data_IF_169331490363
#
_entry.id   IF_169331490363
#
_cell.length_a   1.000
_cell.length_b   1.000
_cell.length_c   1.000
_cell.angle_alpha   90.00
_cell.angle_beta   90.00
_cell.angle_gamma   90.00
#
_symmetry.space_group_name_H-M   'P 1'
#
loop_
_entity.id
_entity.type
_entity.pdbx_description
1 polymer ?
#
# COMPACT_ATOMS: atom_id res chain seq x y z
N UNK A 1 29.22 6.95 -20.64
CA UNK A 1 28.10 6.42 -21.32
C UNK A 1 27.85 5.39 -19.77
N UNK A 2 26.41 6.38 -18.85
CA UNK A 2 25.92 5.54 -17.88
C UNK A 2 24.48 6.24 -18.11
N UNK A 3 23.62 4.87 -18.43
CA UNK A 3 22.25 4.94 -18.84
C UNK A 3 21.41 5.04 -17.51
N UNK A 4 21.04 6.38 -16.93
CA UNK A 4 20.31 6.40 -15.75
C UNK A 4 19.20 5.74 -15.73
N UNK A 5 19.31 4.92 -15.42
CA UNK A 5 17.52 4.03 -15.25
C UNK A 5 16.58 4.70 -14.12
N UNK A 6 15.87 5.38 -14.19
CA UNK A 6 15.34 6.04 -12.95
C UNK A 6 14.35 5.39 -12.65
N UNK A 7 14.19 4.54 -11.75
CA UNK A 7 13.47 3.45 -11.36
C UNK A 7 12.78 4.54 -10.20
N UNK A 8 11.35 5.13 -10.21
CA UNK A 8 11.39 5.62 -9.20
C UNK A 8 10.38 4.53 -8.31
N UNK A 9 11.32 4.30 -7.48
CA UNK A 9 10.63 3.89 -5.83
C UNK A 9 10.65 5.04 -5.17
N UNK A 10 9.39 5.58 -4.54
CA UNK A 10 9.47 6.17 -3.52
C UNK A 10 8.20 5.49 -2.24
N UNK A 11 8.96 5.82 -1.36
CA UNK A 11 9.04 5.30 0.11
C UNK A 11 7.38 6.42 0.72
N UNK A 12 6.30 6.02 0.82
CA UNK A 12 5.09 7.10 1.23
C UNK A 12 5.58 6.51 2.97
N UNK A 13 6.30 7.44 3.89
CA UNK A 13 6.17 7.67 5.10
C UNK A 13 4.77 8.16 5.43
N UNK A 14 4.60 7.35 6.66
CA UNK A 14 2.63 7.61 7.06
C UNK A 14 2.89 8.60 8.26
N UNK A 15 3.33 10.01 7.94
CA UNK A 15 3.27 10.95 8.52
C UNK A 15 2.17 12.44 8.55
N UNK A 16 0.71 12.01 8.13
CA UNK A 16 -0.18 12.52 7.71
C UNK A 16 -0.41 12.82 6.26
N UNK A 17 0.08 12.41 5.55
CA UNK A 17 -0.42 12.74 4.21
C UNK A 17 -1.61 12.14 3.74
N UNK A 18 -2.71 12.42 3.24
CA UNK A 18 -3.72 11.57 2.91
C UNK A 18 -3.26 10.47 1.69
N UNK A 19 -4.31 9.78 1.52
CA UNK A 19 -4.09 8.44 0.65
C UNK A 19 -4.13 8.62 -0.68
N UNK A 20 -5.23 9.60 -0.94
CA UNK A 20 -5.31 10.59 -2.37
C UNK A 20 -3.68 11.13 -2.53
N UNK A 21 -3.06 11.47 -1.77
CA UNK A 21 -1.72 12.26 -2.30
C UNK A 21 -1.04 11.11 -3.26
N UNK A 22 -0.98 9.73 -3.29
CA UNK A 22 -0.56 9.04 -4.03
C UNK A 22 -0.29 8.91 -5.41
N UNK A 23 -2.00 8.82 -5.67
CA UNK A 23 -2.75 9.62 -7.19
C UNK A 23 -1.66 11.17 -7.83
N UNK A 24 -1.97 11.96 -6.56
CA UNK A 24 -1.19 13.13 -7.25
C UNK A 24 0.19 12.96 -7.15
N UNK A 25 0.74 12.47 -6.79
CA UNK A 25 2.50 12.05 -6.87
C UNK A 25 2.13 10.94 -8.07
N UNK A 26 1.94 10.40 -8.72
CA UNK A 26 1.42 9.97 -10.10
C UNK A 26 1.41 10.63 -11.02
N UNK A 27 0.14 11.45 -10.72
CA UNK A 27 -0.14 12.24 -12.14
C UNK A 27 1.02 13.51 -12.04
N UNK A 28 1.79 14.01 -11.23
CA UNK A 28 2.78 15.04 -11.07
C UNK A 28 4.13 14.16 -12.24
N UNK A 29 4.09 13.09 -11.67
CA UNK A 29 5.21 12.22 -12.48
C UNK A 29 4.86 11.53 -14.28
N UNK A 30 3.67 12.39 -14.41
CA UNK A 30 3.07 12.22 -15.67
C UNK A 30 3.34 13.23 -16.34
N UNK A 31 3.65 14.37 -15.85
CA UNK A 31 3.39 15.41 -16.16
C UNK A 31 1.68 16.02 -16.39
N UNK A 32 0.75 15.85 -15.77
CA UNK A 32 -0.49 15.89 -15.45
C UNK A 32 -1.23 15.25 -16.69
N UNK A 33 -0.49 14.20 -17.00
CA UNK A 33 -1.47 13.46 -18.61
C UNK A 33 -1.97 12.45 -17.65
N UNK A 34 -3.19 12.69 -17.87
CA UNK A 34 -4.00 11.57 -17.14
C UNK A 34 -4.24 9.87 -18.04
N UNK A 35 -4.37 9.53 -19.18
CA UNK A 35 -4.25 8.32 -19.74
C UNK A 35 -3.05 8.09 -19.35
N UNK A 36 -1.88 8.51 -19.03
CA UNK A 36 -0.36 8.03 -18.95
C UNK A 36 -0.67 7.65 -17.39
N UNK A 37 -0.59 8.46 -16.43
CA UNK A 37 -1.08 8.19 -15.02
C UNK A 37 -2.42 6.68 -14.99
N UNK A 38 -2.96 7.16 -15.19
CA UNK A 38 -4.34 5.92 -15.58
C UNK A 38 -3.46 4.07 -15.46
N UNK A 39 -2.53 4.47 -16.34
CA UNK A 39 -1.38 3.24 -16.80
C UNK A 39 -0.37 3.38 -16.18
N UNK A 40 -0.13 3.32 -15.37
CA UNK A 40 1.25 3.99 -13.77
C UNK A 40 1.27 2.69 -13.36
N UNK A 41 2.38 2.61 -13.03
CA UNK A 41 2.85 1.97 -11.98
C UNK A 41 3.14 2.72 -10.76
N UNK A 42 2.35 2.32 -9.37
CA UNK A 42 2.44 2.58 -7.82
C UNK A 42 2.95 1.39 -7.20
N UNK A 43 4.54 1.59 -6.46
CA UNK A 43 5.10 0.75 -5.32
C UNK A 43 4.81 1.54 -4.00
N UNK A 44 4.32 0.64 -2.88
CA UNK A 44 3.67 1.05 -1.47
C UNK A 44 5.12 0.47 -1.05
N UNK A 45 5.88 0.81 -0.15
CA UNK A 45 7.06 -0.43 0.70
C UNK A 45 6.41 0.13 1.71
N UNK A 46 7.19 -0.78 2.84
CA UNK A 46 6.86 -1.08 4.46
C UNK A 46 5.50 -1.62 4.78
N UNK A 47 4.45 -1.79 3.60
CA UNK A 47 3.77 -2.44 4.33
C UNK A 47 2.95 -3.40 5.02
N UNK A 48 4.31 -4.14 5.84
CA UNK A 48 4.26 -4.81 7.45
C UNK A 48 4.08 -3.64 8.36
N UNK A 49 4.52 -2.17 8.24
CA UNK A 49 4.03 -1.17 9.40
C UNK A 49 2.47 -1.15 9.12
N UNK A 50 1.66 -1.15 7.95
CA UNK A 50 -0.05 -1.44 8.24
C UNK A 50 -0.59 -1.89 8.69
N UNK A 51 0.15 -3.36 8.83
CA UNK A 51 -0.78 -4.10 9.62
C UNK A 51 -0.08 -4.56 10.75
N UNK A 52 -1.58 -4.45 11.85
CA UNK A 52 -1.26 -4.59 13.49
C UNK A 52 -0.49 -5.50 13.77
N UNK A 53 0.15 -5.58 15.07
CA UNK A 53 1.07 -6.34 15.69
C UNK A 53 0.10 -7.35 16.44
N UNK A 54 0.16 -8.93 15.86
CA UNK A 54 0.06 -9.52 16.90
C UNK A 54 0.46 -9.74 18.31
N UNK A 55 -0.78 -9.26 19.49
CA UNK A 55 0.13 -9.58 20.66
C UNK A 55 -0.19 -8.26 21.64
N UNK A 56 -0.35 -7.02 21.17
CA UNK A 56 -0.58 -5.89 21.59
C UNK A 56 -1.69 -5.83 21.70
N UNK A 57 -2.26 -5.95 23.38
CA UNK A 57 -3.33 -5.88 24.11
C UNK A 57 -3.73 -4.25 24.44
N UNK A 58 -3.54 -3.31 23.71
CA UNK A 58 -3.90 -2.06 24.02
C UNK A 58 -4.94 -1.25 23.45
N UNK A 59 -6.08 -1.00 23.99
CA UNK A 59 -7.23 -0.73 24.14
C UNK A 59 -7.37 0.86 23.92
N UNK A 60 -6.14 1.23 23.06
CA UNK A 60 -5.96 2.52 22.16
C UNK A 60 -6.56 2.21 20.75
N UNK A 61 -7.72 2.76 20.79
CA UNK A 61 -8.63 3.11 19.42
C UNK A 61 -6.90 3.13 18.09
N UNK A 62 -7.11 2.00 17.56
CA UNK A 62 -5.98 2.04 16.47
C UNK A 62 -6.09 2.80 15.22
N UNK A 63 -6.37 4.36 15.37
CA UNK A 63 -6.70 5.13 13.98
C UNK A 63 -5.02 5.40 13.15
N UNK A 64 -4.35 4.21 13.09
CA UNK A 64 -3.44 4.46 12.04
C UNK A 64 -3.02 3.47 11.39
N UNK A 65 -3.42 2.36 11.39
CA UNK A 65 -3.08 0.91 10.86
C UNK A 65 -4.12 1.03 9.70
N UNK A 66 -4.94 0.66 10.28
CA UNK A 66 -6.09 0.42 9.84
C UNK A 66 -7.19 0.67 9.09
N UNK A 67 -7.35 1.85 9.08
CA UNK A 67 -8.09 3.48 8.53
C UNK A 67 -6.90 3.32 7.21
N UNK A 68 -5.76 2.81 7.63
CA UNK A 68 -4.81 3.18 5.66
C UNK A 68 -5.06 2.07 4.95
N UNK A 69 -5.24 0.66 5.60
CA UNK A 69 -5.97 -0.31 4.69
C UNK A 69 -7.35 -0.31 4.15
N UNK A 70 -8.06 0.59 4.65
CA UNK A 70 -9.44 0.69 4.42
C UNK A 70 -9.39 1.79 3.22
N UNK A 71 -8.87 2.85 3.21
CA UNK A 71 -8.31 3.65 2.19
C UNK A 71 -7.35 3.13 1.00
N UNK A 72 -6.37 2.13 1.23
CA UNK A 72 -5.81 1.69 0.12
C UNK A 72 -6.43 0.36 -0.76
N UNK A 73 -7.59 0.34 0.16
CA UNK A 73 -9.00 -0.90 -0.53
C UNK A 73 -9.79 -0.15 -1.47
N UNK A 74 -10.09 0.90 -1.20
CA UNK A 74 -10.89 1.36 -2.06
C UNK A 74 -10.64 2.21 -3.61
N UNK A 75 -8.92 2.58 -3.56
CA UNK A 75 -8.00 2.88 -4.20
C UNK A 75 -7.80 2.05 -5.77
N UNK A 76 -7.76 0.41 -4.45
CA UNK A 76 -7.48 -0.59 -5.80
C UNK A 76 -8.70 -1.34 -5.91
N UNK A 77 -9.72 -1.18 -5.24
CA UNK A 77 -10.96 -1.52 -6.18
C UNK A 77 -10.96 -0.72 -7.25
N UNK A 78 -10.56 0.39 -7.52
CA UNK A 78 -10.99 1.20 -8.71
C UNK A 78 -12.34 2.13 -8.13
N UNK A 79 -11.67 3.38 -8.01
CA UNK A 79 -12.55 4.48 -7.99
C UNK A 79 -12.37 5.97 -8.34
N UNK A 80 -12.84 6.57 -8.59
CA UNK A 80 -12.47 7.97 -9.61
C UNK A 80 -12.07 8.51 -8.48
N UNK A 81 -10.98 8.99 -8.35
CA UNK A 81 -10.23 10.55 -7.60
C UNK A 81 -9.97 12.06 -7.85
N UNK A 82 -11.00 12.59 -7.26
CA UNK A 82 -10.42 13.93 -7.45
C UNK A 82 -9.15 14.85 -7.15
N UNK A 83 -8.54 14.87 -7.70
CA UNK A 83 -7.10 15.77 -7.27
C UNK A 83 -7.04 17.03 -8.14
N UNK A 84 -7.07 17.98 -6.75
CA UNK A 84 -6.56 19.07 -7.14
C UNK A 84 -5.46 19.71 -7.81
N UNK A 85 -5.53 19.97 -9.05
CA UNK A 85 -4.88 20.52 -10.33
C UNK A 85 -4.15 21.97 -9.58
N UNK A 86 -2.71 21.73 -9.54
CA UNK A 86 -1.73 22.91 -8.21
C UNK A 86 -2.27 24.30 -8.71
N UNK A 87 -2.48 24.97 -7.72
CA UNK A 87 -3.28 26.13 -7.46
C UNK A 87 -2.02 27.45 -8.23
N UNK A 88 -2.55 27.86 -8.86
CA UNK A 88 -1.92 28.56 -9.37
C UNK A 88 -2.10 30.43 -8.54
N UNK A 89 -0.53 31.14 -8.70
CA UNK A 89 -0.47 32.05 -8.14
C UNK A 89 -1.28 33.29 -8.14
N UNK A 90 -2.23 32.86 -8.92
CA UNK A 90 -3.43 34.16 -9.30
C UNK A 90 -4.82 34.05 -8.76
N UNK A 91 -4.72 33.18 -8.14
CA UNK A 91 -6.12 33.58 -6.74
C UNK A 91 -7.45 32.88 -8.10
N UNK A 92 -7.51 32.04 -8.93
CA UNK A 92 -8.32 31.47 -9.88
C UNK A 92 -8.07 30.39 -9.95
N UNK A 93 -9.33 29.24 -9.10
CA UNK A 93 -9.50 27.91 -9.44
C UNK A 93 -8.98 27.21 -10.08
N UNK A 94 -7.80 26.53 -10.31
CA UNK A 94 -7.67 25.49 -11.53
C UNK A 94 -8.58 23.80 -10.95
N UNK A 95 -9.84 23.84 -11.83
CA UNK A 95 -10.24 22.81 -11.78
C UNK A 95 -9.94 21.64 -11.22
N UNK A 96 -10.58 20.66 -10.25
CA UNK A 96 -10.31 19.14 -10.11
C UNK A 96 -10.03 18.62 -11.52
N UNK A 97 -9.06 17.59 -11.65
CA UNK A 97 -9.17 16.29 -12.42
C UNK A 97 -9.12 15.09 -12.03
N UNK A 98 -10.42 14.75 -12.64
CA UNK A 98 -10.46 13.10 -12.12
C UNK A 98 -9.85 12.29 -12.65
N UNK A 99 -9.48 11.42 -11.95
CA UNK A 99 -7.96 9.99 -12.23
C UNK A 99 -8.77 8.89 -11.92
N UNK A 100 -9.17 7.68 -12.92
CA UNK A 100 -9.62 6.33 -12.74
C UNK A 100 -8.46 5.39 -12.40
N UNK A 101 -8.64 4.79 -11.22
CA UNK A 101 -7.62 3.88 -10.31
C UNK A 101 -7.50 2.49 -10.89
N UNK A 102 -8.50 2.24 -11.82
CA UNK A 102 -8.81 0.94 -12.08
C UNK A 102 -7.74 -0.11 -13.01
N UNK A 103 -6.93 0.91 -13.65
CA UNK A 103 -5.94 0.40 -14.29
C UNK A 103 -4.51 0.46 -14.01
N UNK A 104 -4.69 0.78 -13.01
CA UNK A 104 -3.01 1.66 -12.20
C UNK A 104 -2.54 -0.02 -11.46
N UNK A 105 -1.70 0.03 -11.62
CA UNK A 105 -0.57 -1.34 -11.15
C UNK A 105 -0.17 -1.04 -9.82
N UNK A 106 -0.65 -1.88 -8.79
CA UNK A 106 -0.13 -1.08 -7.20
C UNK A 106 0.56 -2.45 -7.02
N UNK A 107 2.21 -2.42 -6.62
CA UNK A 107 2.53 -3.37 -6.18
C UNK A 107 3.48 -2.87 -4.78
N UNK A 108 2.98 -3.71 -3.57
CA UNK A 108 3.35 -3.28 -1.93
C UNK A 108 4.05 -4.46 -1.94
N UNK A 109 5.26 -4.05 -1.09
CA UNK A 109 6.30 -4.28 -0.56
C UNK A 109 5.99 -4.20 0.91
N UNK A 110 6.89 -5.13 1.76
CA UNK A 110 6.90 -5.06 2.97
C UNK A 110 7.87 -6.51 3.65
N UNK A 111 8.57 -6.26 4.77
CA UNK A 111 9.55 -7.49 5.95
C UNK A 111 8.71 -7.62 6.64
N UNK A 112 7.78 -8.72 6.55
CA UNK A 112 7.15 -9.65 7.31
C UNK A 112 7.93 -10.28 8.35
N UNK A 113 8.83 -10.04 8.95
CA UNK A 113 9.65 -10.98 10.46
C UNK A 113 8.81 -11.38 11.02
N UNK A 114 7.71 -11.48 11.08
CA UNK A 114 6.68 -12.64 11.95
C UNK A 114 5.98 -13.94 11.15
N UNK A 115 6.44 -13.61 9.71
CA UNK A 115 5.41 -14.52 9.13
C UNK A 115 6.16 -15.98 8.90
N UNK A 116 7.30 -16.47 9.34
CA UNK A 116 8.06 -17.50 9.64
C UNK A 116 6.99 -17.98 11.24
N UNK A 117 7.12 -17.66 11.79
CA UNK A 117 5.80 -18.01 13.16
C UNK A 117 4.80 -18.56 12.73
N UNK A 118 4.04 -17.46 12.03
CA UNK A 118 2.28 -17.62 11.44
C UNK A 118 2.31 -19.10 10.74
N UNK A 119 3.85 -19.30 10.13
CA UNK A 119 3.76 -20.17 8.72
C UNK A 119 3.37 -21.28 9.63
N UNK A 120 4.77 -21.65 10.80
CA UNK A 120 5.05 -22.75 11.63
C UNK A 120 3.82 -23.09 12.59
N UNK A 121 3.15 -21.94 12.90
CA UNK A 121 1.99 -22.32 13.97
C UNK A 121 0.63 -23.01 13.47
N UNK A 122 0.51 -22.37 11.81
CA UNK A 122 -0.59 -23.38 10.84
C UNK A 122 -0.33 -24.49 10.73
N UNK A 123 1.15 -25.15 10.37
CA UNK A 123 1.28 -26.59 9.86
C UNK A 123 1.23 -26.94 10.80
N UNK A 124 1.76 -26.97 12.43
CA UNK A 124 1.39 -27.84 13.32
C UNK A 124 0.08 -28.27 13.67
N UNK A 125 -0.71 -27.18 13.62
CA UNK A 125 -2.23 -26.86 13.99
C UNK A 125 -2.60 -28.02 13.16
N UNK A 126 -2.55 -28.17 11.48
CA UNK A 126 -3.00 -29.03 10.90
C UNK A 126 -2.72 -30.22 10.45
N UNK A 127 -1.38 -30.83 11.84
CA UNK A 127 -1.48 -32.13 11.60
C UNK A 127 -2.69 -32.67 12.73
N UNK A 128 -3.23 -34.04 11.91
CA UNK A 128 -4.04 -34.70 12.93
C UNK A 128 -3.23 -35.24 14.45
N UNK A 129 -3.83 -35.53 15.09
CA UNK A 129 -3.14 -35.51 16.48
C UNK A 129 -1.97 -37.24 17.00
N UNK A 130 -2.24 -37.48 15.79
CA UNK A 130 -1.84 -38.75 15.17
C UNK A 130 0.12 -38.97 15.00
N UNK A 131 -0.15 -37.78 13.73
CA UNK A 131 1.18 -37.77 12.99
C UNK A 131 2.27 -37.14 14.18
N UNK A 132 1.84 -36.34 14.82
CA UNK A 132 3.48 -36.12 16.24
C UNK A 132 4.16 -37.44 16.65
N UNK A 133 3.39 -38.43 17.16
CA UNK A 133 4.31 -39.31 17.69
C UNK A 133 4.70 -40.38 16.52
N UNK A 134 4.82 -40.21 15.49
CA UNK A 134 5.43 -41.46 14.08
C UNK A 134 6.57 -40.84 14.31
N UNK A 135 7.03 -39.33 14.10
CA UNK A 135 7.95 -39.16 14.20
C UNK A 135 9.21 -39.12 15.49
N UNK A 136 8.41 -39.57 16.88
CA UNK A 136 9.74 -39.92 17.55
C UNK A 136 10.03 -41.44 17.87
N UNK A 137 9.00 -42.41 16.92
CA UNK A 137 9.20 -43.83 16.57
C UNK A 137 9.62 -44.37 15.66
N UNK A 138 10.68 -43.47 15.05
CA UNK A 138 11.66 -44.01 13.67
C UNK A 138 13.20 -43.29 14.46
#
# INVERSE_FOLDING_TARGET
MQQQLHRLLFQAGYSGEDVESIVYKLLVAADFNVEAAERGIIYIDEVDKLAKKFGCQEDRRDVSGEGVQQALLKMFEGTVISVPRKRSQNGLSHGCVEVDTTNILFICGGAFSDLGKIISERLFRSLPFGTILLFFYI
#
